data_IF_737558262322
#
_entry.id   IF_737558262322
#
_cell.length_a   1.000
_cell.length_b   1.000
_cell.length_c   1.000
_cell.angle_alpha   90.00
_cell.angle_beta   90.00
_cell.angle_gamma   90.00
#
_symmetry.space_group_name_H-M   'P 1'
#
loop_
_entity.id
_entity.type
_entity.pdbx_description
1 polymer ?
#
# COMPACT_ATOMS: atom_id res chain seq x y z
N UNK A 1 40.13 18.70 11.19
CA UNK A 1 38.80 18.36 12.05
C UNK A 1 38.79 17.82 12.78
N UNK A 2 38.49 17.98 14.43
CA UNK A 2 38.50 17.06 15.51
C UNK A 2 37.32 16.00 15.43
N UNK A 3 38.21 14.67 15.95
CA UNK A 3 36.98 13.43 15.35
C UNK A 3 35.59 13.72 16.47
N UNK A 4 36.10 14.44 17.63
CA UNK A 4 34.95 14.73 18.80
C UNK A 4 33.47 15.70 17.86
N UNK A 5 33.97 16.59 16.94
CA UNK A 5 33.40 17.62 16.33
C UNK A 5 32.82 16.55 15.73
N UNK A 6 33.30 15.67 14.46
CA UNK A 6 32.58 14.98 13.57
C UNK A 6 31.48 14.38 13.88
N UNK A 7 31.67 13.64 15.37
CA UNK A 7 30.69 12.83 15.82
C UNK A 7 29.64 13.82 16.67
N UNK A 8 30.04 14.77 16.67
CA UNK A 8 28.76 15.69 17.62
C UNK A 8 27.62 15.88 16.11
N UNK A 9 28.56 16.35 15.21
CA UNK A 9 28.02 16.74 13.81
C UNK A 9 26.87 15.57 13.53
N UNK A 10 27.39 14.17 13.51
CA UNK A 10 26.74 13.03 13.03
C UNK A 10 25.63 12.63 13.37
N UNK A 11 25.73 12.84 14.85
CA UNK A 11 24.49 12.55 15.99
C UNK A 11 23.49 13.52 15.87
N UNK A 12 23.94 14.92 15.54
CA UNK A 12 23.39 16.24 15.18
C UNK A 12 21.97 15.68 13.74
N UNK A 13 23.15 15.48 12.65
CA UNK A 13 22.40 15.15 11.60
C UNK A 13 21.25 13.82 11.67
N UNK A 14 21.57 12.69 12.44
CA UNK A 14 21.02 11.48 13.00
C UNK A 14 19.79 12.30 13.45
N UNK A 15 19.81 12.83 14.21
CA UNK A 15 18.42 13.56 15.13
C UNK A 15 17.54 14.31 14.24
N UNK A 16 17.79 14.93 13.70
CA UNK A 16 17.28 15.84 12.27
C UNK A 16 16.80 14.95 11.05
N UNK A 17 17.59 14.29 10.70
CA UNK A 17 16.49 13.05 9.96
C UNK A 17 15.67 12.14 10.47
N UNK A 18 15.57 11.75 11.32
CA UNK A 18 15.20 11.24 12.07
C UNK A 18 13.76 12.11 12.30
N UNK A 19 13.44 13.34 12.87
CA UNK A 19 12.38 14.27 12.94
C UNK A 19 11.69 14.84 11.63
N UNK A 20 12.73 14.39 10.44
CA UNK A 20 12.20 14.95 8.90
C UNK A 20 11.39 14.17 8.92
N UNK A 21 12.11 12.72 8.93
CA UNK A 21 11.17 11.36 8.43
C UNK A 21 9.79 11.59 9.35
N UNK A 22 9.78 11.41 10.58
CA UNK A 22 8.60 11.92 11.55
C UNK A 22 7.50 12.63 10.84
N UNK A 23 8.27 14.11 10.72
CA UNK A 23 7.43 14.72 9.99
C UNK A 23 6.66 14.88 8.60
N UNK A 24 7.49 14.63 8.11
CA UNK A 24 7.21 13.45 6.17
C UNK A 24 6.34 12.72 6.08
N UNK A 25 6.08 11.40 7.92
CA UNK A 25 5.37 10.32 7.69
C UNK A 25 4.17 11.37 7.66
N UNK A 26 3.87 12.48 8.79
CA UNK A 26 2.92 13.19 8.80
C UNK A 26 2.18 13.60 8.06
N UNK A 27 2.89 14.43 7.04
CA UNK A 27 2.48 14.82 6.19
C UNK A 27 1.79 14.11 4.89
N UNK A 28 2.48 13.07 4.37
CA UNK A 28 2.52 11.93 3.16
C UNK A 28 1.16 11.10 3.38
N UNK A 29 1.16 10.66 4.54
CA UNK A 29 0.37 9.31 5.53
C UNK A 29 -0.22 9.91 6.77
N UNK A 30 -1.23 10.84 6.46
CA UNK A 30 -2.07 11.58 7.82
C UNK A 30 -3.28 10.25 8.12
N UNK A 31 -2.78 9.97 9.62
CA UNK A 31 -3.86 9.10 9.75
C UNK A 31 -5.58 9.26 9.37
N UNK A 32 -5.48 10.63 9.50
CA UNK A 32 -7.12 11.35 9.11
C UNK A 32 -7.66 10.64 7.68
N UNK A 33 -6.40 10.56 7.08
CA UNK A 33 -6.78 9.76 5.20
C UNK A 33 -7.06 8.10 5.12
N UNK A 34 -6.57 8.13 6.16
CA UNK A 34 -6.79 6.29 6.24
C UNK A 34 -8.34 6.38 6.68
N UNK A 35 -8.84 7.22 7.86
CA UNK A 35 -10.50 6.74 8.88
C UNK A 35 -11.16 6.70 7.78
N UNK A 36 -11.18 7.56 6.58
CA UNK A 36 -12.67 8.07 6.10
C UNK A 36 -13.40 6.96 5.52
N UNK A 37 -12.52 5.84 4.89
CA UNK A 37 -12.98 4.38 4.39
C UNK A 37 -13.84 3.77 5.74
N UNK A 38 -12.81 3.76 6.76
CA UNK A 38 -12.81 2.94 8.06
C UNK A 38 -14.45 3.65 8.89
N UNK A 39 -14.73 4.92 8.75
CA UNK A 39 -15.70 5.43 9.39
C UNK A 39 -17.16 5.71 8.58
N UNK A 40 -16.73 5.62 7.18
CA UNK A 40 -17.92 5.44 6.05
C UNK A 40 -18.50 4.86 5.41
N UNK A 41 -17.51 3.55 5.53
CA UNK A 41 -17.49 2.37 5.30
C UNK A 41 -19.26 1.81 4.81
N UNK A 42 -20.14 2.06 6.13
CA UNK A 42 -21.16 1.61 6.20
C UNK A 42 -21.82 2.24 5.11
N UNK A 43 -22.13 3.64 5.01
CA UNK A 43 -22.18 4.89 4.27
C UNK A 43 -22.16 4.11 2.71
N UNK A 44 -21.01 4.14 2.36
CA UNK A 44 -20.48 4.10 1.12
C UNK A 44 -21.34 2.37 0.34
N UNK A 45 -21.17 1.76 1.18
CA UNK A 45 -22.26 0.46 0.52
C UNK A 45 -23.70 0.83 0.87
N UNK A 46 -24.21 1.69 1.46
CA UNK A 46 -25.45 1.98 1.37
C UNK A 46 -25.81 2.32 0.00
N UNK A 47 -25.35 4.05 -0.24
CA UNK A 47 -25.07 4.52 -1.20
C UNK A 47 -24.53 4.12 -2.31
N UNK A 48 -24.15 2.63 -2.73
CA UNK A 48 -23.56 2.17 -3.87
C UNK A 48 -25.11 1.33 -4.12
N UNK A 49 -25.84 0.47 -3.28
CA UNK A 49 -26.70 -0.69 -2.71
C UNK A 49 -28.17 0.59 -3.61
N UNK A 50 -28.51 1.49 -2.71
CA UNK A 50 -29.39 2.44 -3.22
C UNK A 50 -29.61 2.55 -4.55
N UNK A 51 -28.47 3.19 -5.39
CA UNK A 51 -27.99 3.86 -6.42
C UNK A 51 -28.36 2.44 -7.67
N UNK A 52 -28.18 0.83 -7.15
CA UNK A 52 -28.29 -0.45 -7.81
C UNK A 52 -29.83 -0.10 -7.95
N UNK A 53 -30.38 -0.15 -7.19
CA UNK A 53 -31.68 -0.42 -7.06
C UNK A 53 -32.88 1.30 -7.29
N UNK A 54 -32.24 2.12 -7.66
CA UNK A 54 -32.95 2.99 -8.31
C UNK A 54 -32.52 3.06 -10.18
N UNK A 55 -31.64 2.88 -10.32
CA UNK A 55 -30.80 2.85 -11.64
C UNK A 55 -31.29 1.14 -12.48
N UNK A 56 -31.39 0.34 -11.42
CA UNK A 56 -31.61 -0.70 -12.01
C UNK A 56 -29.74 -1.52 -12.74
N UNK A 57 -29.05 -0.88 -12.27
CA UNK A 57 -27.84 -1.10 -12.80
C UNK A 57 -27.12 -2.34 -12.69
N UNK A 58 -27.00 -3.42 -13.27
CA UNK A 58 -25.97 -4.25 -12.79
C UNK A 58 -24.82 -4.47 -13.81
N UNK A 59 -23.65 -3.99 -13.23
CA UNK A 59 -22.37 -4.20 -13.85
C UNK A 59 -21.92 -5.61 -13.92
N UNK A 60 -21.74 -6.15 -15.57
CA UNK A 60 -21.61 -7.55 -16.25
C UNK A 60 -20.34 -7.20 -16.72
N UNK A 61 -19.27 -7.97 -16.07
CA UNK A 61 -17.66 -8.06 -16.59
C UNK A 61 -18.08 -8.69 -18.22
N UNK A 62 -17.99 -7.81 -19.36
CA UNK A 62 -17.21 -8.62 -20.29
C UNK A 62 -16.31 -9.22 -20.38
N UNK A 63 -16.73 -10.97 -21.35
CA UNK A 63 -15.77 -11.82 -21.23
C UNK A 63 -14.22 -11.92 -21.58
N UNK A 64 -13.97 -10.56 -22.27
CA UNK A 64 -12.40 -10.41 -22.28
C UNK A 64 -11.95 -10.08 -21.10
N UNK A 65 -12.63 -9.05 -19.96
CA UNK A 65 -12.26 -9.02 -19.23
C UNK A 65 -12.30 -9.97 -18.07
N UNK A 66 -13.09 -11.02 -18.02
CA UNK A 66 -12.79 -12.24 -17.35
C UNK A 66 -11.40 -12.81 -17.21
N UNK A 67 -11.51 -13.25 -18.70
CA UNK A 67 -10.17 -13.23 -19.83
C UNK A 67 -8.51 -13.33 -18.92
N UNK A 68 -8.77 -11.55 -18.93
CA UNK A 68 -7.97 -10.67 -18.38
C UNK A 68 -7.43 -10.91 -16.75
N UNK A 69 -8.54 -10.87 -16.37
CA UNK A 69 -8.12 -10.96 -14.45
C UNK A 69 -8.02 -12.65 -14.72
N UNK A 70 -8.36 -13.53 -15.33
CA UNK A 70 -7.72 -15.01 -14.87
C UNK A 70 -6.59 -14.64 -15.15
N UNK A 71 -5.99 -14.41 -16.77
CA UNK A 71 -4.36 -14.52 -17.18
C UNK A 71 -3.75 -14.11 -15.36
N UNK A 72 -3.71 -12.47 -15.36
CA UNK A 72 -3.20 -11.87 -14.36
C UNK A 72 -3.48 -12.68 -13.24
N UNK A 73 -4.34 -12.98 -12.51
CA UNK A 73 -4.66 -13.81 -11.22
C UNK A 73 -3.32 -14.66 -11.48
N UNK A 74 -2.82 -15.90 -12.59
CA UNK A 74 -2.12 -17.06 -12.64
C UNK A 74 -0.58 -16.48 -12.70
N UNK A 75 -0.56 -15.50 -13.26
CA UNK A 75 0.71 -14.76 -13.47
C UNK A 75 1.26 -14.12 -12.28
N UNK A 76 0.57 -13.72 -11.25
CA UNK A 76 0.53 -12.96 -9.85
C UNK A 76 0.88 -14.54 -8.99
N UNK A 77 0.37 -15.92 -8.86
CA UNK A 77 0.41 -16.90 -8.38
C UNK A 77 1.77 -17.58 -8.77
N UNK A 78 2.20 -17.21 -9.69
CA UNK A 78 2.91 -18.11 -10.61
C UNK A 78 4.66 -16.77 -10.25
N UNK A 79 4.54 -15.82 -9.68
CA UNK A 79 5.56 -14.97 -9.76
C UNK A 79 5.56 -15.09 -7.82
N UNK A 80 4.66 -15.08 -7.25
CA UNK A 80 4.84 -15.51 -5.62
C UNK A 80 5.55 -16.72 -5.21
N UNK A 81 5.11 -17.58 -6.24
CA UNK A 81 6.02 -18.93 -6.37
C UNK A 81 7.48 -18.75 -6.66
N UNK A 82 7.60 -18.04 -7.36
CA UNK A 82 9.31 -17.64 -7.66
C UNK A 82 9.62 -17.03 -7.00
N UNK A 83 9.13 -15.74 -6.49
CA UNK A 83 9.83 -15.25 -5.67
C UNK A 83 10.09 -16.08 -4.27
N UNK A 84 8.91 -16.80 -3.49
CA UNK A 84 9.59 -17.70 -2.73
C UNK A 84 10.33 -18.63 -2.48
N UNK A 85 10.69 -19.22 -4.12
CA UNK A 85 11.75 -20.35 -4.12
C UNK A 85 13.20 -19.36 -4.15
N UNK A 86 13.29 -18.42 -4.64
CA UNK A 86 14.60 -17.57 -4.35
C UNK A 86 14.38 -17.62 -3.18
N UNK A 87 14.02 -17.01 -2.30
CA UNK A 87 13.71 -16.46 -1.11
C UNK A 87 14.29 -17.68 -0.68
N UNK A 88 13.95 -19.19 -0.60
CA UNK A 88 14.17 -20.25 0.05
C UNK A 88 16.06 -20.69 -0.45
N UNK A 89 16.30 -20.19 -1.52
CA UNK A 89 17.52 -20.27 -2.06
C UNK A 89 18.41 -19.49 -1.20
N UNK A 90 18.14 -18.59 -1.11
CA UNK A 90 18.77 -17.19 -0.62
C UNK A 90 19.17 -17.45 0.91
N UNK A 91 18.74 -17.95 1.69
CA UNK A 91 18.27 -18.38 2.70
C UNK A 91 19.10 -19.56 3.16
N UNK A 92 19.61 -20.54 2.30
CA UNK A 92 20.45 -22.21 2.05
C UNK A 92 21.85 -21.37 1.88
N UNK A 93 22.08 -20.44 1.32
CA UNK A 93 23.44 -19.68 1.30
C UNK A 93 24.06 -18.83 1.98
#
# INVERSE_FOLDING_TARGET
>A
MNIDEILLKNKQLEEENNELKEKLKKYTAPKRSKNYYENHKEEVIKKVKEYREKTNYHYEVSPDKKKEYARTAYLNKKEKLKKQQENLENEII
#
